data_IF_666222878298
#
_entry.id   IF_666222878298
#
_cell.length_a   1.000
_cell.length_b   1.000
_cell.length_c   1.000
_cell.angle_alpha   90.00
_cell.angle_beta   90.00
_cell.angle_gamma   90.00
#
_symmetry.space_group_name_H-M   'P 1'
#
loop_
_entity.id
_entity.type
_entity.pdbx_description
1 polymer ?
#
# COMPACT_ATOMS: atom_id res chain seq x y z
N UNK A 1 -30.79 4.49 -36.47
CA UNK A 1 -30.50 5.69 -36.06
C UNK A 1 -30.13 5.47 -34.85
N UNK A 2 -28.53 5.49 -34.10
CA UNK A 2 -27.92 5.25 -33.30
C UNK A 2 -27.54 6.70 -32.43
N UNK A 3 -28.54 6.77 -31.13
CA UNK A 3 -28.57 7.90 -30.67
C UNK A 3 -28.30 7.12 -29.06
N UNK A 4 -27.63 6.78 -28.88
CA UNK A 4 -26.79 5.92 -27.39
C UNK A 4 -25.47 6.21 -27.20
N UNK A 5 -25.00 6.50 -28.01
CA UNK A 5 -23.34 6.76 -27.78
C UNK A 5 -22.80 8.47 -26.78
N UNK A 6 -24.43 9.50 -26.86
CA UNK A 6 -23.30 10.56 -25.88
C UNK A 6 -23.87 10.33 -24.52
N UNK A 7 -24.43 10.03 -24.06
CA UNK A 7 -24.70 9.89 -22.39
C UNK A 7 -23.38 8.99 -21.71
N UNK A 8 -23.12 7.93 -22.55
CA UNK A 8 -22.03 6.87 -22.11
C UNK A 8 -20.70 7.87 -21.94
N UNK A 9 -20.65 8.75 -23.19
CA UNK A 9 -19.21 9.43 -22.96
C UNK A 9 -19.32 10.45 -22.27
N UNK A 10 -19.82 11.44 -21.41
CA UNK A 10 -20.09 12.15 -21.16
C UNK A 10 -19.82 11.92 -19.53
N UNK A 11 -20.42 10.32 -18.99
CA UNK A 11 -20.17 9.71 -17.92
C UNK A 11 -18.26 9.65 -17.62
N UNK A 12 -18.01 8.48 -19.02
CA UNK A 12 -16.62 8.29 -18.74
C UNK A 12 -15.88 9.69 -18.54
N UNK A 13 -16.19 10.98 -19.13
CA UNK A 13 -15.03 12.24 -18.79
C UNK A 13 -15.31 12.63 -17.06
N UNK A 14 -16.64 12.21 -16.74
CA UNK A 14 -16.90 12.69 -15.11
C UNK A 14 -16.11 12.06 -14.15
N UNK A 15 -15.57 11.01 -14.43
CA UNK A 15 -14.75 9.86 -13.69
C UNK A 15 -13.35 10.35 -14.30
N UNK A 16 -13.09 10.54 -15.36
CA UNK A 16 -11.75 11.21 -15.35
C UNK A 16 -11.20 12.69 -14.61
N UNK A 17 -12.21 13.45 -14.55
CA UNK A 17 -11.80 14.63 -13.35
C UNK A 17 -11.88 14.54 -12.26
N UNK A 18 -11.79 13.31 -11.54
CA UNK A 18 -12.06 12.45 -10.28
C UNK A 18 -10.85 12.42 -9.54
N UNK A 19 -9.70 13.80 -9.14
CA UNK A 19 -9.11 13.50 -8.48
C UNK A 19 -7.48 12.74 -8.95
N UNK A 20 -6.41 13.03 -9.12
CA UNK A 20 -5.06 12.80 -9.36
C UNK A 20 -5.34 12.59 -7.73
N UNK A 21 -5.34 11.12 -7.35
CA UNK A 21 -4.97 9.92 -6.41
C UNK A 21 -3.68 10.60 -6.43
N UNK A 22 -2.74 11.16 -5.70
CA UNK A 22 -1.71 11.73 -5.29
C UNK A 22 -0.56 10.06 -5.15
N UNK A 23 -0.20 10.05 -6.29
CA UNK A 23 0.61 8.80 -6.22
C UNK A 23 1.06 8.76 -4.75
N UNK A 24 0.80 8.26 -3.46
CA UNK A 24 1.02 7.76 -2.41
C UNK A 24 2.29 6.28 -2.19
N UNK A 25 3.33 6.88 -1.99
CA UNK A 25 4.67 6.03 -1.97
C UNK A 25 4.08 5.35 -0.53
N UNK A 26 4.28 3.17 -1.23
CA UNK A 26 3.85 2.72 -0.54
C UNK A 26 4.12 3.00 1.22
N UNK A 27 3.81 3.34 2.18
CA UNK A 27 3.91 3.21 3.71
C UNK A 27 4.82 1.70 4.20
N UNK A 28 4.60 1.19 3.68
CA UNK A 28 4.57 -0.74 3.99
C UNK A 28 5.46 -1.21 2.95
N UNK A 29 6.79 -2.40 3.06
CA UNK A 29 7.17 -3.39 2.53
C UNK A 29 6.87 -4.88 3.30
N UNK A 30 7.34 -5.60 1.94
CA UNK A 30 7.07 -6.86 2.46
C UNK A 30 7.97 -7.96 2.04
N UNK A 31 8.94 -8.29 3.13
CA UNK A 31 10.04 -8.76 3.21
C UNK A 31 9.93 -10.41 3.79
N UNK A 32 10.09 -10.86 3.31
CA UNK A 32 10.40 -12.85 3.51
C UNK A 32 8.71 -13.06 4.30
N UNK A 33 7.47 -12.76 3.59
CA UNK A 33 6.48 -12.52 3.85
C UNK A 33 5.98 -12.06 5.55
N UNK A 34 6.99 -10.86 6.23
CA UNK A 34 6.68 -9.80 6.94
C UNK A 34 6.59 -8.72 6.20
N UNK A 35 5.59 -7.75 6.61
CA UNK A 35 5.45 -6.20 6.17
C UNK A 35 6.18 -5.35 7.66
N UNK A 36 6.92 -4.45 6.94
CA UNK A 36 7.45 -3.46 7.51
C UNK A 36 7.10 -1.57 7.23
N UNK A 37 7.11 -1.23 8.10
CA UNK A 37 6.89 -0.03 7.93
C UNK A 37 7.52 0.91 7.94
N UNK A 38 7.78 1.78 6.34
CA UNK A 38 8.84 2.59 6.02
C UNK A 38 8.99 3.84 5.75
N UNK A 39 6.95 4.76 6.49
CA UNK A 39 7.12 5.52 5.91
C UNK A 39 6.92 6.46 7.63
N UNK A 40 6.82 7.37 7.51
CA UNK A 40 5.76 8.09 8.88
C UNK A 40 6.03 7.89 10.10
N UNK A 41 7.51 8.30 10.62
CA UNK A 41 8.34 8.24 11.85
C UNK A 41 9.02 6.82 12.08
N UNK A 42 9.62 6.81 10.93
CA UNK A 42 10.69 5.81 10.31
C UNK A 42 11.93 6.74 9.91
N UNK A 43 13.08 6.27 10.57
CA UNK A 43 14.28 6.86 10.68
C UNK A 43 14.97 6.75 9.04
N UNK A 44 15.30 7.21 7.71
CA UNK A 44 15.75 6.91 6.33
C UNK A 44 16.65 5.80 6.01
N UNK A 45 17.42 6.03 7.35
CA UNK A 45 18.63 4.53 7.58
C UNK A 45 17.86 3.28 7.53
N UNK A 46 16.71 2.98 8.45
CA UNK A 46 15.88 1.78 8.48
C UNK A 46 15.17 1.90 7.27
N UNK A 47 14.38 2.58 6.43
CA UNK A 47 14.07 2.77 5.23
C UNK A 47 14.54 2.06 4.26
N UNK A 48 16.00 2.81 4.10
CA UNK A 48 17.04 2.32 3.16
C UNK A 48 17.35 1.06 3.57
N UNK A 49 17.40 0.47 4.82
CA UNK A 49 17.90 -0.86 4.97
C UNK A 49 17.25 -2.19 4.54
N UNK A 50 15.70 -1.70 4.80
CA UNK A 50 14.47 -1.81 4.57
C UNK A 50 13.72 -2.63 2.31
N UNK A 51 14.07 -1.19 2.29
CA UNK A 51 14.14 -1.20 0.92
C UNK A 51 15.86 -1.75 0.07
N UNK A 52 16.72 -2.09 0.66
CA UNK A 52 17.61 -3.20 0.14
C UNK A 52 17.77 -4.43 0.40
N UNK A 53 16.68 -4.90 1.29
CA UNK A 53 16.26 -6.34 1.41
C UNK A 53 15.59 -6.74 0.47
N UNK A 54 14.98 -6.05 0.38
CA UNK A 54 13.16 -6.00 -0.77
C UNK A 54 13.96 -5.90 -1.89
N UNK A 55 14.93 -5.24 -2.29
CA UNK A 55 15.54 -5.75 -3.52
C UNK A 55 16.37 -6.95 -3.80
N UNK A 56 16.69 -7.08 -2.60
CA UNK A 56 17.23 -8.67 -2.54
C UNK A 56 16.28 -9.99 -3.05
N UNK A 57 17.26 -10.75 -3.99
CA UNK A 57 15.97 -11.99 -4.22
C UNK A 57 15.34 -12.77 -3.30
N UNK A 58 16.60 -13.03 -2.43
CA UNK A 58 16.15 -14.13 -1.34
C UNK A 58 16.79 -13.34 0.25
N UNK A 59 15.76 -13.12 0.64
CA UNK A 59 15.96 -12.59 2.16
C UNK A 59 14.97 -12.97 3.08
N UNK A 60 15.95 -13.72 4.03
CA UNK A 60 14.83 -14.54 5.12
C UNK A 60 14.96 -13.40 6.01
N UNK A 61 13.21 -13.78 7.05
CA UNK A 61 13.26 -12.78 8.00
C UNK A 61 14.27 -12.99 9.35
N UNK A 62 15.22 -13.91 9.41
CA UNK A 62 16.59 -14.26 10.14
C UNK A 62 16.97 -13.40 9.89
N UNK A 63 17.87 -13.07 8.43
CA UNK A 63 18.63 -12.05 8.15
C UNK A 63 18.53 -10.93 8.09
N UNK A 64 16.82 -10.79 8.58
CA UNK A 64 16.27 -8.81 9.07
C UNK A 64 16.91 -9.03 10.57
N UNK A 65 17.87 -7.71 10.93
CA UNK A 65 18.01 -7.14 11.79
C UNK A 65 17.11 -6.55 12.70
N UNK A 66 17.42 -6.79 14.33
CA UNK A 66 16.05 -7.27 15.20
C UNK A 66 15.44 -5.48 15.32
N UNK A 67 16.72 -4.48 14.56
CA UNK A 67 16.24 -3.31 14.78
C UNK A 67 15.35 -2.68 13.83
N UNK A 68 15.14 -3.51 12.66
CA UNK A 68 14.41 -3.23 11.65
C UNK A 68 13.00 -4.19 11.88
N UNK A 69 13.05 -5.22 12.95
CA UNK A 69 11.74 -6.26 12.95
C UNK A 69 11.19 -5.24 13.87
N UNK A 70 11.71 -4.41 14.62
CA UNK A 70 10.59 -3.62 15.45
C UNK A 70 9.80 -2.76 14.62
N UNK A 71 10.33 -2.13 13.28
CA UNK A 71 8.91 -1.45 12.68
C UNK A 71 8.26 -2.56 11.61
N UNK A 72 8.39 -4.22 12.38
CA UNK A 72 7.30 -5.18 11.63
C UNK A 72 6.04 -4.58 11.44
N UNK A 73 4.79 -4.32 11.20
CA UNK A 73 3.60 -3.92 11.66
C UNK A 73 3.45 -5.75 11.13
N UNK A 74 2.76 -5.82 12.67
CA UNK A 74 2.21 -7.52 12.74
C UNK A 74 0.17 -6.77 12.47
N UNK A 75 0.14 -7.19 11.06
CA UNK A 75 -1.59 -7.44 10.99
C UNK A 75 -2.13 -8.19 12.46
N UNK A 76 -2.28 -7.37 13.28
CA UNK A 76 -3.47 -8.04 13.92
C UNK A 76 -4.96 -7.75 13.28
N UNK A 77 -5.36 -9.07 12.87
CA UNK A 77 -6.31 -9.06 12.11
C UNK A 77 -7.48 -8.48 12.24
N UNK A 78 -7.55 -7.03 12.01
CA UNK A 78 -9.01 -6.08 12.54
C UNK A 78 -8.62 -5.50 10.77
N UNK A 79 -8.84 -6.13 10.13
CA UNK A 79 -9.72 -5.75 8.67
C UNK A 79 -10.81 -6.13 8.91
N UNK A 80 -11.45 -5.64 10.15
CA UNK A 80 -12.59 -6.14 10.39
C UNK A 80 -13.91 -5.30 10.15
N UNK A 81 -13.90 -4.99 8.10
CA UNK A 81 -15.00 -4.49 7.48
C UNK A 81 -16.31 -4.59 8.41
N UNK A 82 -16.85 -3.11 8.99
CA UNK A 82 -17.97 -3.62 9.85
C UNK A 82 -18.65 -2.44 8.98
N UNK A 83 -18.69 -2.52 7.30
CA UNK A 83 -20.01 -2.46 6.76
C UNK A 83 -21.44 -1.97 7.61
N UNK A 84 -21.35 -1.31 8.44
CA UNK A 84 -22.59 -1.22 8.99
C UNK A 84 -23.54 -0.80 7.29
N UNK A 85 -23.81 -1.17 6.59
CA UNK A 85 -24.91 -1.48 5.55
C UNK A 85 -26.23 -2.03 6.55
N UNK A 86 -27.00 -1.14 6.78
CA UNK A 86 -28.63 -1.48 7.30
C UNK A 86 -28.77 -1.15 8.59
N UNK A 87 -30.25 0.32 9.02
CA UNK A 87 -31.21 -0.02 9.36
C UNK A 87 -31.85 1.21 8.53
#
# INVERSE_FOLDING_TARGET
MSQDTEATKLAQSALEERETLDEVEPGVIGIAGHRFRINYGVPQEVTDALNALYDQDEVKYEDIPDDLKAYEVKEDSNDGNTEKSGK
#
